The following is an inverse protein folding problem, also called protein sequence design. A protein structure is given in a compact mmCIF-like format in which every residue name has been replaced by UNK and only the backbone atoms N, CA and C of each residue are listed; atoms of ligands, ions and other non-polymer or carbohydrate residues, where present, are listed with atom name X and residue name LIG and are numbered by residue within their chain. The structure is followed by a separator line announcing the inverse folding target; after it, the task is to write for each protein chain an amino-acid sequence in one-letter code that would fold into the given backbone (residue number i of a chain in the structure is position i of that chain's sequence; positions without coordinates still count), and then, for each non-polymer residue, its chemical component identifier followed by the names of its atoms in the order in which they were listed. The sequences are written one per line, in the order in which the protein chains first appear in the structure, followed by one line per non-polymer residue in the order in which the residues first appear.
data_IF_763940380404
#
_entry.id   IF_763940380404
#
_cell.length_a   1.000
_cell.length_b   1.000
_cell.length_c   1.000
_cell.angle_alpha   90.00
_cell.angle_beta   90.00
_cell.angle_gamma   90.00
#
_symmetry.space_group_name_H-M   'P 1'
#
loop_
_entity.id
_entity.type
_entity.pdbx_description
1 polymer ?
#
# COMPACT_ATOMS: atom_id res chain seq x y z
N UNK A 1 13.71 -61.50 -52.81
CA UNK A 1 12.57 -61.93 -52.69
C UNK A 1 11.25 -60.23 -52.37
N UNK A 2 10.66 -60.68 -53.58
CA UNK A 2 9.41 -59.58 -53.49
C UNK A 2 8.34 -59.71 -52.72
N UNK A 3 7.36 -59.23 -52.21
CA UNK A 3 6.52 -59.53 -51.75
C UNK A 3 5.34 -57.74 -51.85
N UNK A 4 4.70 -57.68 -53.20
CA UNK A 4 4.04 -56.65 -53.45
C UNK A 4 2.44 -57.30 -52.56
N UNK A 5 1.63 -56.29 -51.72
CA UNK A 5 0.54 -56.22 -52.45
C UNK A 5 0.01 -55.18 -51.59
N UNK A 6 -0.44 -54.08 -51.90
CA UNK A 6 -1.29 -53.53 -52.85
C UNK A 6 -2.35 -52.78 -51.60
N UNK A 7 -2.65 -51.46 -52.06
CA UNK A 7 -3.78 -50.49 -51.43
C UNK A 7 -4.19 -50.15 -52.90
N UNK A 8 -5.72 -49.81 -52.26
CA UNK A 8 -5.68 -48.24 -52.23
C UNK A 8 -7.54 -48.38 -51.70
N UNK A 9 -7.42 -46.99 -50.82
CA UNK A 9 -8.38 -46.28 -50.16
C UNK A 9 -9.82 -46.43 -49.93
N UNK A 10 -10.68 -46.12 -49.17
CA UNK A 10 -12.27 -46.10 -48.60
C UNK A 10 -11.83 -44.72 -48.27
N UNK A 11 -12.23 -43.66 -48.78
CA UNK A 11 -13.09 -42.45 -48.59
C UNK A 11 -14.49 -42.33 -48.84
N UNK A 12 -15.21 -41.62 -47.65
CA UNK A 12 -16.66 -40.73 -48.06
C UNK A 12 -17.68 -41.60 -47.40
N UNK A 13 -18.32 -41.48 -46.41
CA UNK A 13 -19.36 -41.53 -45.69
C UNK A 13 -20.00 -40.22 -44.64
N UNK A 14 -20.09 -39.24 -45.40
CA UNK A 14 -20.94 -38.42 -44.89
C UNK A 14 -21.96 -38.92 -43.20
N UNK A 15 -21.63 -38.78 -42.35
CA UNK A 15 -22.98 -38.84 -41.65
C UNK A 15 -23.65 -37.99 -41.22
N UNK A 16 -24.39 -37.52 -42.68
CA UNK A 16 -25.37 -36.66 -42.09
C UNK A 16 -26.18 -36.86 -40.65
N UNK A 17 -26.56 -36.65 -39.45
CA UNK A 17 -27.17 -36.54 -38.22
C UNK A 17 -28.05 -35.73 -38.64
N UNK A 18 -29.59 -35.59 -39.05
CA UNK A 18 -30.71 -34.92 -39.24
C UNK A 18 -31.43 -34.48 -38.25
N UNK A 19 -30.78 -34.56 -37.17
CA UNK A 19 -31.43 -34.21 -35.58
C UNK A 19 -30.17 -33.28 -34.65
N UNK A 20 -29.08 -32.54 -35.55
CA UNK A 20 -28.17 -31.14 -35.08
C UNK A 20 -29.55 -30.55 -34.99
N UNK A 21 -29.80 -30.24 -34.20
CA UNK A 21 -30.70 -29.07 -33.89
C UNK A 21 -29.53 -27.86 -33.88
N UNK A 22 -29.50 -26.84 -34.49
CA UNK A 22 -28.63 -25.25 -33.95
C UNK A 22 -29.05 -25.04 -33.09
N UNK A 23 -28.06 -25.31 -32.51
CA UNK A 23 -28.31 -24.54 -31.14
C UNK A 23 -27.55 -23.16 -31.17
N UNK A 24 -28.54 -22.32 -31.14
CA UNK A 24 -28.58 -20.87 -31.22
C UNK A 24 -27.27 -20.55 -30.43
N UNK A 25 -26.25 -20.02 -30.69
CA UNK A 25 -25.58 -19.56 -29.60
C UNK A 25 -26.12 -18.71 -28.58
N UNK A 26 -26.69 -19.58 -27.85
CA UNK A 26 -26.61 -18.71 -26.38
C UNK A 26 -25.91 -17.12 -25.77
N UNK A 27 -26.59 -16.12 -25.48
CA UNK A 27 -25.69 -15.00 -25.64
C UNK A 27 -24.61 -15.44 -24.19
N UNK A 28 -23.44 -14.96 -25.08
CA UNK A 28 -22.05 -15.50 -23.97
C UNK A 28 -22.25 -14.30 -22.70
N UNK A 29 -22.65 -14.58 -21.84
CA UNK A 29 -22.41 -14.31 -20.53
C UNK A 29 -21.30 -13.38 -20.48
N UNK A 30 -21.35 -11.79 -19.76
CA UNK A 30 -20.41 -11.46 -19.98
C UNK A 30 -19.26 -11.64 -18.78
N UNK A 31 -18.41 -11.24 -19.30
CA UNK A 31 -16.84 -11.33 -18.37
C UNK A 31 -16.97 -11.33 -16.99
N UNK A 32 -15.98 -11.56 -16.15
CA UNK A 32 -16.31 -10.63 -14.72
C UNK A 32 -15.71 -9.09 -15.05
N UNK A 33 -15.09 -9.00 -16.11
CA UNK A 33 -13.69 -7.55 -15.85
C UNK A 33 -15.24 -6.75 -16.70
N UNK A 34 -16.25 -6.51 -17.69
CA UNK A 34 -17.44 -5.84 -18.22
C UNK A 34 -18.29 -6.04 -17.25
N UNK A 35 -18.71 -7.26 -16.20
CA UNK A 35 -19.72 -6.97 -15.28
C UNK A 35 -19.43 -6.03 -13.95
N UNK A 36 -18.07 -5.85 -13.94
CA UNK A 36 -17.21 -5.26 -13.04
C UNK A 36 -17.35 -3.65 -13.40
N UNK A 37 -16.78 -3.59 -15.07
CA UNK A 37 -17.12 -2.14 -15.77
C UNK A 37 -18.49 -1.29 -15.46
N UNK A 38 -19.62 -2.07 -15.68
CA UNK A 38 -20.57 -1.81 -15.73
C UNK A 38 -21.07 -1.54 -14.18
N UNK A 39 -20.52 -1.39 -13.13
CA UNK A 39 -20.51 -1.44 -12.03
C UNK A 39 -20.36 0.00 -11.24
N UNK A 40 -21.02 0.49 -10.52
CA UNK A 40 -20.61 2.00 -9.94
C UNK A 40 -19.21 1.42 -9.17
N UNK A 41 -18.55 2.23 -8.18
CA UNK A 41 -16.95 2.14 -7.93
C UNK A 41 -17.22 1.04 -6.57
N UNK A 42 -18.48 1.48 -5.72
CA UNK A 42 -18.62 0.93 -4.37
C UNK A 42 -19.30 -0.26 -4.95
N UNK A 43 -19.67 -0.78 -5.35
CA UNK A 43 -20.51 -2.43 -5.84
C UNK A 43 -18.85 -3.24 -6.17
N UNK A 44 -18.25 -2.45 -7.42
CA UNK A 44 -17.31 -2.81 -7.89
C UNK A 44 -15.89 -3.58 -6.53
N UNK A 45 -16.23 -2.75 -5.54
CA UNK A 45 -15.20 -2.37 -4.18
C UNK A 45 -15.92 -3.91 -3.11
N UNK A 46 -17.11 -3.82 -3.15
CA UNK A 46 -17.92 -4.70 -2.64
C UNK A 46 -17.88 -6.16 -3.03
N UNK A 47 -17.99 -5.88 -4.00
CA UNK A 47 -17.63 -7.78 -4.96
C UNK A 47 -16.19 -8.15 -4.49
N UNK A 48 -15.08 -6.84 -5.55
CA UNK A 48 -13.91 -7.36 -4.99
C UNK A 48 -13.53 -8.00 -3.33
N UNK A 49 -13.63 -7.62 -2.40
CA UNK A 49 -13.69 -7.56 -0.82
C UNK A 49 -14.44 -8.76 -0.40
N UNK A 50 -15.74 -9.26 -0.92
CA UNK A 50 -16.20 -10.38 -0.55
C UNK A 50 -15.05 -11.19 -1.78
N UNK A 51 -14.97 -11.59 -2.67
CA UNK A 51 -14.32 -12.43 -2.70
C UNK A 51 -12.87 -12.64 -1.80
N UNK A 52 -12.30 -11.06 -1.84
CA UNK A 52 -11.11 -11.38 -1.24
C UNK A 52 -11.30 -12.17 0.48
N UNK A 53 -12.51 -12.05 0.99
CA UNK A 53 -12.37 -12.95 1.95
C UNK A 53 -13.16 -14.07 1.96
N UNK A 54 -13.42 -14.92 1.05
CA UNK A 54 -14.08 -15.66 0.49
C UNK A 54 -12.24 -16.64 -0.09
N UNK A 55 -11.78 -16.24 -0.25
CA UNK A 55 -10.05 -16.79 -0.87
C UNK A 55 -9.67 -17.02 0.59
N UNK A 56 -9.50 -15.86 1.51
CA UNK A 56 -9.19 -15.72 2.61
C UNK A 56 -9.49 -17.28 3.85
N UNK A 57 -11.15 -17.32 3.82
CA UNK A 57 -11.54 -18.42 4.52
C UNK A 57 -11.16 -19.60 3.77
N UNK A 58 -11.20 -19.94 2.85
CA UNK A 58 -10.39 -21.19 2.29
C UNK A 58 -9.40 -21.25 2.39
N UNK A 59 -8.34 -20.33 2.08
CA UNK A 59 -7.06 -20.58 2.83
C UNK A 59 -6.85 -20.96 3.71
N UNK A 60 -7.48 -20.71 4.80
CA UNK A 60 -7.68 -21.02 6.39
C UNK A 60 -8.43 -22.35 6.71
N UNK A 61 -9.63 -23.05 5.96
CA UNK A 61 -9.88 -24.04 6.21
C UNK A 61 -9.35 -25.09 5.73
N UNK A 62 -9.14 -24.55 4.54
CA UNK A 62 -8.40 -25.46 3.31
C UNK A 62 -7.30 -25.46 3.12
N UNK A 63 -6.02 -25.51 4.14
CA UNK A 63 -4.61 -25.24 3.82
C UNK A 63 -4.26 -25.65 2.35
N UNK A 64 -3.82 -24.82 1.40
CA UNK A 64 -3.12 -25.56 0.27
C UNK A 64 -2.35 -24.10 -0.69
N UNK A 65 -0.77 -24.69 -0.80
CA UNK A 65 -0.28 -23.60 -1.87
C UNK A 65 -1.16 -23.13 -3.01
N UNK A 66 -2.01 -23.82 -3.27
CA UNK A 66 -3.18 -22.69 -4.25
C UNK A 66 -4.03 -22.12 -4.09
N UNK A 67 -4.66 -22.05 -2.94
CA UNK A 67 -5.90 -21.56 -2.14
C UNK A 67 -5.05 -19.99 -1.61
N UNK A 68 -3.71 -20.42 -0.63
CA UNK A 68 -3.01 -19.58 0.01
C UNK A 68 -2.54 -18.39 -1.65
N UNK A 69 -2.00 -18.44 -2.50
CA UNK A 69 -1.52 -18.19 -3.34
C UNK A 69 -2.68 -17.51 -4.04
N UNK A 70 -4.32 -17.63 -4.39
CA UNK A 70 -5.17 -16.68 -4.57
C UNK A 70 -6.21 -15.88 -3.66
N UNK A 71 -5.48 -15.81 -2.54
CA UNK A 71 -5.84 -15.01 -1.59
C UNK A 71 -4.75 -13.83 -1.68
N UNK A 72 -3.28 -14.17 -1.67
CA UNK A 72 -1.87 -13.27 -1.94
C UNK A 72 -2.03 -12.40 -3.02
N UNK A 73 -2.88 -13.26 -4.07
CA UNK A 73 -2.99 -12.36 -5.26
C UNK A 73 -3.97 -11.09 -4.92
N UNK A 74 -5.42 -11.20 -4.34
CA UNK A 74 -6.18 -10.57 -4.18
C UNK A 74 -5.43 -9.29 -3.35
N UNK A 75 -4.61 -10.17 -2.27
CA UNK A 75 -4.52 -9.02 -0.94
C UNK A 75 -3.35 -8.49 -1.62
N UNK A 76 -2.43 -8.62 -2.81
CA UNK A 76 -1.50 -7.52 -3.45
C UNK A 76 -2.13 -6.74 -4.43
N UNK A 77 -3.12 -6.92 -4.99
CA UNK A 77 -4.23 -6.08 -5.35
C UNK A 77 -4.44 -4.89 -5.13
N UNK A 78 -4.92 -4.91 -3.52
CA UNK A 78 -5.70 -4.01 -2.61
C UNK A 78 -3.79 -3.20 -2.25
N UNK A 79 -2.85 -3.73 -1.72
CA UNK A 79 -1.67 -3.20 -2.15
C UNK A 79 -0.94 -2.07 -2.84
N UNK A 80 -1.73 -2.72 -4.22
CA UNK A 80 -1.37 -2.01 -5.74
C UNK A 80 -2.24 -0.80 -5.48
N UNK A 81 -3.37 -0.70 -5.52
CA UNK A 81 -4.29 -0.25 -5.56
C UNK A 81 -4.18 0.97 -4.12
N UNK A 82 -3.41 0.75 -2.99
CA UNK A 82 -3.40 1.30 -1.53
C UNK A 82 -1.76 2.38 -2.17
N UNK A 83 -1.35 1.90 -3.18
CA UNK A 83 0.14 2.50 -3.75
C UNK A 83 -0.06 3.60 -4.72
N UNK A 84 -0.69 3.08 -5.49
CA UNK A 84 -1.70 4.29 -6.38
C UNK A 84 -2.43 5.70 -5.69
N UNK A 85 -3.37 4.79 -4.71
CA UNK A 85 -4.02 6.21 -4.32
C UNK A 85 -3.18 7.20 -3.44
N UNK A 86 -1.87 6.64 -2.79
CA UNK A 86 -1.03 7.36 -2.20
C UNK A 86 -0.09 7.92 -3.55
N UNK A 87 0.08 8.01 -4.21
CA UNK A 87 0.88 8.81 -5.63
C UNK A 87 0.15 9.52 -6.14
N UNK A 88 -1.70 8.93 -6.04
CA UNK A 88 -2.92 10.06 -6.66
C UNK A 88 -2.79 11.09 -5.24
N UNK A 89 -2.71 11.04 -4.06
CA UNK A 89 -3.09 11.76 -3.30
C UNK A 89 -2.13 12.87 -2.79
N UNK A 90 -0.68 12.49 -3.49
CA UNK A 90 0.38 13.48 -3.70
C UNK A 90 0.23 14.77 -4.44
N UNK A 91 0.13 14.01 -5.98
CA UNK A 91 -0.74 14.57 -7.23
C UNK A 91 -1.17 15.93 -6.82
N UNK A 92 -2.68 14.86 -6.06
CA UNK A 92 -3.60 16.31 -5.65
C UNK A 92 -3.27 17.47 -4.95
N UNK A 93 -2.38 16.70 -3.71
CA UNK A 93 -2.05 17.56 -2.82
C UNK A 93 -1.40 19.56 -3.72
N UNK A 94 -0.21 18.82 -4.85
CA UNK A 94 0.11 19.64 -5.43
C UNK A 94 -0.41 21.09 -6.13
N UNK A 95 -2.01 20.33 -6.75
CA UNK A 95 -2.95 20.72 -7.42
C UNK A 95 -3.80 21.84 -7.18
N UNK A 96 -4.38 20.73 -5.60
CA UNK A 96 -5.16 21.62 -5.15
C UNK A 96 -4.66 21.86 -3.54
N UNK A 97 -4.19 23.19 -3.56
CA UNK A 97 -3.25 23.52 -2.51
C UNK A 97 -4.10 23.74 -0.46
N UNK A 98 -5.53 24.00 -1.12
CA UNK A 98 -6.34 24.14 -0.04
C UNK A 98 -6.42 22.56 0.66
N UNK A 99 -6.30 21.72 0.61
CA UNK A 99 -5.87 20.29 0.78
C UNK A 99 -4.81 20.24 1.86
N UNK A 100 -3.53 20.89 1.65
CA UNK A 100 -2.40 21.12 2.45
C UNK A 100 -3.09 21.41 3.81
N UNK A 101 -3.34 20.67 4.95
CA UNK A 101 -3.18 21.17 6.44
C UNK A 101 -2.41 22.25 6.73
N UNK A 102 -0.89 21.97 6.60
CA UNK A 102 0.03 23.06 7.03
C UNK A 102 -0.37 24.46 6.39
N UNK A 103 -1.01 24.68 5.58
CA UNK A 103 -1.10 26.08 4.46
C UNK A 103 -2.38 26.35 5.74
N UNK A 104 -3.23 25.87 6.46
CA UNK A 104 -4.24 26.18 6.95
C UNK A 104 -4.37 26.33 8.39
N UNK A 105 -2.89 25.92 8.71
CA UNK A 105 -2.64 25.91 10.22
C UNK A 105 -1.42 26.17 10.19
N UNK A 106 -0.56 27.12 10.41
CA UNK A 106 0.73 27.42 10.92
C UNK A 106 0.61 27.79 11.98
N UNK A 107 0.94 26.50 12.90
CA UNK A 107 1.03 26.94 14.26
C UNK A 107 2.06 26.14 14.54
N UNK A 108 3.22 27.15 14.91
CA UNK A 108 4.57 27.49 14.73
C UNK A 108 5.37 27.33 14.14
N UNK A 109 6.19 28.54 13.67
CA UNK A 109 7.72 28.47 13.82
C UNK A 109 8.38 30.24 13.84
N UNK A 110 7.64 30.15 15.08
CA UNK A 110 8.14 32.21 15.95
C UNK A 110 8.25 31.84 17.03
N UNK A 111 7.63 30.69 17.73
CA UNK A 111 7.99 30.96 19.33
C UNK A 111 8.73 29.78 20.10
N UNK A 112 9.30 28.99 19.57
CA UNK A 112 9.65 27.66 20.19
C UNK A 112 11.56 28.05 20.42
N UNK A 113 11.74 28.91 19.80
CA UNK A 113 13.29 29.58 20.53
C UNK A 113 12.68 31.21 21.15
N UNK A 114 11.75 31.14 20.90
CA UNK A 114 11.52 32.24 22.61
C UNK A 114 10.89 31.67 23.59
N UNK A 115 10.39 30.67 23.60
CA UNK A 115 10.01 29.85 24.68
C UNK A 115 10.85 29.09 25.21
N UNK A 116 12.29 28.57 24.37
CA UNK A 116 13.91 27.95 24.98
C UNK A 116 14.25 28.82 25.47
N UNK A 117 14.41 30.32 25.41
CA UNK A 117 15.34 31.43 25.48
C UNK A 117 14.56 32.04 26.94
N UNK A 118 13.27 32.08 27.08
CA UNK A 118 12.50 32.36 28.24
C UNK A 118 12.41 30.99 29.49
N UNK A 119 12.40 29.64 29.31
CA UNK A 119 13.09 28.71 30.23
C UNK A 119 14.82 28.59 30.02
N UNK A 120 15.37 28.77 29.12
CA UNK A 120 16.88 28.86 30.11
C UNK A 120 17.21 29.96 31.02
N UNK A 121 16.53 31.39 30.88
CA UNK A 121 16.72 32.13 31.92
C UNK A 121 16.08 31.97 33.14
N UNK A 122 15.13 31.11 33.13
CA UNK A 122 14.17 31.08 34.38
C UNK A 122 15.34 29.54 34.95
N UNK A 123 15.18 28.85 34.41
CA UNK A 123 16.41 27.77 34.97
C UNK A 123 17.77 28.58 35.06
N UNK A 124 18.34 28.96 34.26
CA UNK A 124 19.76 29.82 34.98
C UNK A 124 19.75 30.80 35.92
N UNK A 125 18.10 31.93 36.60
CA UNK A 125 17.96 31.91 37.55
C UNK A 125 17.59 31.38 39.11
N UNK A 126 17.17 30.05 38.88
CA UNK A 126 16.92 29.26 39.60
C UNK A 126 18.16 28.81 40.01
N UNK A 127 19.45 28.22 39.28
CA UNK A 127 20.24 27.40 39.94
C UNK A 127 21.44 28.70 40.29
N UNK A 128 21.56 30.40 40.13
CA UNK A 128 22.23 30.97 41.06
C UNK A 128 21.26 31.14 42.13
N UNK A 129 20.08 31.61 42.53
CA UNK A 129 19.41 30.92 43.67
C UNK A 129 19.71 29.59 44.68
N UNK A 130 20.16 28.87 44.50
CA UNK A 130 20.18 27.54 44.99
C UNK A 130 21.93 27.27 45.13
N UNK A 131 22.64 28.21 44.06
CA UNK A 131 24.22 28.40 44.42
C UNK A 131 24.29 29.09 45.62
N UNK A 132 23.95 29.77 45.56
CA UNK A 132 24.02 30.98 46.65
C UNK A 132 23.99 30.73 48.11
N UNK A 133 22.70 29.85 48.13
CA UNK A 133 22.20 29.68 49.63
C UNK A 133 22.70 28.24 50.10
N UNK A 134 23.04 27.57 49.32
CA UNK A 134 24.06 26.04 49.65
C UNK A 134 25.31 25.37 49.02
N UNK A 135 26.22 26.13 48.39
CA UNK A 135 27.13 26.11 47.89
C UNK A 135 27.10 24.79 46.63
N UNK A 136 27.18 25.05 45.44
CA UNK A 136 26.71 24.18 44.06
C UNK A 136 28.23 23.40 44.02
N UNK A 137 28.43 22.15 44.40
CA UNK A 137 29.65 21.65 43.34
C UNK A 137 29.65 20.89 42.51
N UNK A 138 30.36 21.27 41.16
CA UNK A 138 30.40 20.91 39.96
C UNK A 138 31.30 19.81 40.19
N UNK A 139 31.01 18.87 39.55
CA UNK A 139 32.52 17.47 39.50
C UNK A 139 32.35 17.59 38.21
N UNK A 140 33.37 18.26 37.25
CA UNK A 140 33.93 17.64 35.59
C UNK A 140 34.38 16.88 35.63
N UNK A 141 34.13 15.10 34.77
CA UNK A 141 34.72 14.51 34.27
C UNK A 141 35.15 14.62 33.33
N UNK A 142 36.66 15.16 32.92
CA UNK A 142 37.61 15.84 31.66
C UNK A 142 38.07 14.56 30.98
N UNK A 143 37.22 14.25 30.45
CA UNK A 143 37.70 13.14 29.32
C UNK A 143 36.39 13.28 28.01
N UNK A 144 36.46 13.90 27.00
CA UNK A 144 36.57 13.94 25.44
C UNK A 144 36.50 14.99 25.03
N UNK A 145 37.72 14.86 23.78
CA UNK A 145 38.01 16.01 23.57
C UNK A 145 36.74 17.06 22.23
N UNK A 146 35.92 17.64 22.35
CA UNK A 146 35.50 18.83 21.67
C UNK A 146 34.79 19.96 22.69
N UNK A 147 35.62 20.26 23.64
CA UNK A 147 35.12 21.80 24.49
C UNK A 147 36.52 22.21 24.69
N UNK A 148 37.52 22.83 23.49
CA UNK A 148 38.03 24.04 23.66
C UNK A 148 37.67 25.26 23.53
N UNK A 149 37.02 25.86 24.59
CA UNK A 149 36.11 27.24 24.50
C UNK A 149 37.89 28.14 23.81
N UNK A 150 37.49 28.75 22.48
CA UNK A 150 38.19 29.89 22.16
C UNK A 150 37.53 30.51 22.83
N UNK A 151 39.12 31.34 23.47
CA UNK A 151 39.44 32.34 24.54
C UNK A 151 40.22 33.05 23.53
N UNK A 152 40.45 34.47 23.78
CA UNK A 152 40.68 35.55 22.98
C UNK A 152 41.69 36.19 22.84
N UNK A 153 41.88 36.38 21.45
CA UNK A 153 43.72 37.41 20.90
C UNK A 153 42.96 38.07 19.84
#
# INVERSE_FOLDING_TARGET
MCWLLSMPAKRDGSGYNPNAEETEPEPAAPTLRERLASMTPSEQKKVLQQATREALDTAILYPSAENFRRFMTLQNFWTDRATDFTQTAKLARLKYPELDYNVKRSHYNGTVEARLTEEKKVQSAVISQVAQRYGLFFFYRGNNAVDQPDGPG
#
